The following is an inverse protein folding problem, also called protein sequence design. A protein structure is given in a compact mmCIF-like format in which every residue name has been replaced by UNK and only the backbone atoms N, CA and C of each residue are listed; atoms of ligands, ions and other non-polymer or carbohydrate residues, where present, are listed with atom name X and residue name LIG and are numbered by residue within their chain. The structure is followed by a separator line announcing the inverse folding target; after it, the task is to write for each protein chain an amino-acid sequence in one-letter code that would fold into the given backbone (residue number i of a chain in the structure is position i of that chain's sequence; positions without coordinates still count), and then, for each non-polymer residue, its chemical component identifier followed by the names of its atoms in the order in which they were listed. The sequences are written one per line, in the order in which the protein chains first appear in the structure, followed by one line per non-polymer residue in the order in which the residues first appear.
data_IF_881231471179
#
_entry.id   IF_881231471179
#
_cell.length_a   1.000
_cell.length_b   1.000
_cell.length_c   1.000
_cell.angle_alpha   90.00
_cell.angle_beta   90.00
_cell.angle_gamma   90.00
#
_symmetry.space_group_name_H-M   'P 1'
#
loop_
_entity.id
_entity.type
_entity.pdbx_description
1 polymer ?
#
# COMPACT_ATOMS: atom_id res chain seq x y z
N UNK A 1 -16.21 -0.39 -19.56
CA UNK A 1 -16.18 -1.16 -18.31
C UNK A 1 -14.40 -1.58 -18.23
N UNK A 2 -13.98 -0.75 -17.40
CA UNK A 2 -12.88 -1.19 -17.09
C UNK A 2 -12.21 -2.14 -16.27
N UNK A 3 -12.27 -3.60 -16.88
CA UNK A 3 -11.89 -4.81 -15.50
C UNK A 3 -10.66 -4.84 -15.06
N UNK A 4 -10.52 -3.45 -14.13
CA UNK A 4 -9.57 -3.87 -13.41
C UNK A 4 -9.94 -5.14 -12.15
N UNK A 5 -9.08 -6.21 -13.27
CA UNK A 5 -8.61 -7.73 -12.19
C UNK A 5 -8.36 -7.23 -10.44
N UNK A 6 -9.36 -7.53 -9.93
CA UNK A 6 -8.75 -7.25 -8.23
C UNK A 6 -8.75 -8.48 -7.58
N UNK A 7 -8.25 -9.10 -6.75
CA UNK A 7 -8.25 -10.30 -6.04
C UNK A 7 -8.30 -9.79 -4.49
N UNK A 8 -9.21 -10.87 -3.85
CA UNK A 8 -9.70 -10.75 -2.23
C UNK A 8 -7.88 -10.94 -1.83
N UNK A 9 -7.34 -10.39 -0.87
CA UNK A 9 -6.26 -10.67 0.01
C UNK A 9 -6.45 -10.31 1.01
N UNK A 10 -5.70 -11.14 1.70
CA UNK A 10 -5.48 -10.73 3.47
C UNK A 10 -4.05 -10.38 3.47
N UNK A 11 -4.10 -9.85 4.73
CA UNK A 11 -2.99 -9.28 5.18
C UNK A 11 -2.95 -9.74 6.80
N UNK A 12 -1.89 -9.87 7.84
CA UNK A 12 -1.89 -10.23 8.68
C UNK A 12 -2.67 -10.17 10.26
N UNK A 13 -3.34 -8.45 9.63
CA UNK A 13 -4.30 -7.91 10.38
C UNK A 13 -5.58 -7.20 9.97
N UNK A 14 -6.18 -7.31 8.06
CA UNK A 14 -6.65 -6.65 7.88
C UNK A 14 -7.44 -7.62 6.52
N UNK A 15 -8.18 -7.41 5.73
CA UNK A 15 -8.53 -8.01 4.81
C UNK A 15 -9.36 -7.17 3.78
N UNK A 16 -8.68 -7.04 2.13
CA UNK A 16 -9.27 -6.13 1.44
C UNK A 16 -9.20 -6.92 -0.45
N UNK A 17 -8.83 -5.90 -1.54
CA UNK A 17 -9.18 -6.16 -2.42
C UNK A 17 -7.80 -5.31 -3.41
N UNK A 18 -6.86 -6.07 -3.82
CA UNK A 18 -5.78 -5.66 -4.07
C UNK A 18 -5.62 -5.68 -6.01
N UNK A 19 -4.57 -5.45 -6.75
CA UNK A 19 -4.40 -5.63 -8.61
C UNK A 19 -3.93 -7.18 -8.11
N UNK A 20 -4.72 -7.35 -9.50
CA UNK A 20 -4.43 -9.26 -9.64
C UNK A 20 -2.65 -9.67 -9.68
N UNK A 21 -1.93 -8.30 -10.12
CA UNK A 21 -0.49 -8.17 -10.39
C UNK A 21 0.45 -8.05 -8.70
N UNK A 22 -0.65 -8.12 -7.66
CA UNK A 22 0.27 -8.13 -6.41
C UNK A 22 0.44 -9.85 -5.88
N UNK A 23 1.90 -9.69 -5.35
CA UNK A 23 2.28 -10.91 -4.18
C UNK A 23 2.67 -10.91 -3.12
N UNK A 24 2.75 -11.86 -2.56
CA UNK A 24 3.09 -12.33 -1.37
C UNK A 24 4.53 -11.13 -1.21
N UNK A 25 4.39 -10.74 -0.20
CA UNK A 25 5.97 -9.64 0.14
C UNK A 25 5.80 -8.18 -0.19
N UNK A 26 4.77 -8.07 -1.48
CA UNK A 26 4.30 -6.35 -1.41
C UNK A 26 4.00 -5.50 -0.09
N UNK A 27 3.97 -4.49 -0.22
CA UNK A 27 3.50 -3.40 1.16
C UNK A 27 2.68 -3.24 0.50
N UNK A 28 1.70 -2.75 1.38
CA UNK A 28 0.70 -1.95 1.46
C UNK A 28 0.76 -0.43 2.27
N UNK A 29 0.90 0.69 1.78
CA UNK A 29 1.12 2.40 1.67
C UNK A 29 0.21 3.01 1.74
N UNK A 30 0.17 4.13 2.59
CA UNK A 30 -0.65 4.94 1.86
C UNK A 30 0.11 6.54 1.92
N UNK A 31 -0.22 7.00 0.45
CA UNK A 31 0.95 8.29 0.03
C UNK A 31 0.25 9.61 0.81
N UNK A 32 1.35 10.19 1.80
CA UNK A 32 0.44 11.59 2.20
C UNK A 32 -0.02 12.33 1.36
N UNK A 33 -1.42 12.59 1.48
CA UNK A 33 -2.39 13.56 0.89
C UNK A 33 -2.85 12.69 -0.30
N UNK A 34 -2.50 11.31 -0.46
CA UNK A 34 -3.65 10.80 -0.99
C UNK A 34 -4.80 10.27 -0.21
N UNK A 35 -5.78 9.84 -0.89
CA UNK A 35 -7.57 8.93 -0.14
C UNK A 35 -7.32 7.96 -0.56
N UNK A 36 -6.54 7.32 -0.51
CA UNK A 36 -6.29 5.84 -1.34
C UNK A 36 -4.91 4.87 -1.18
N UNK A 37 -5.29 3.85 -0.38
CA UNK A 37 -4.06 2.69 -0.16
C UNK A 37 -3.12 2.20 -2.01
N UNK A 38 -2.12 1.88 -1.67
CA UNK A 38 -1.76 1.39 -3.02
C UNK A 38 -0.50 0.27 -2.58
N UNK A 39 -0.02 -0.55 -3.23
CA UNK A 39 0.59 -1.51 -3.49
C UNK A 39 2.08 -1.34 -3.94
N UNK A 40 2.84 -1.55 -2.74
CA UNK A 40 4.39 -0.86 -3.93
C UNK A 40 5.30 -2.55 -3.41
N UNK A 41 5.67 -2.97 -4.12
CA UNK A 41 6.83 -3.79 -4.57
C UNK A 41 8.52 -3.15 -4.18
N UNK A 42 9.32 -3.39 -3.41
CA UNK A 42 10.42 -3.33 -3.44
C UNK A 42 11.38 -4.24 -4.55
N UNK A 43 12.27 -2.82 -4.64
CA UNK A 43 13.38 -3.56 -6.18
C UNK A 43 14.48 -3.97 -5.60
N UNK A 44 14.65 -5.19 -5.14
CA UNK A 44 15.72 -5.04 -4.69
C UNK A 44 17.14 -4.87 -5.37
N UNK A 45 18.53 -5.07 -5.09
CA UNK A 45 19.79 -5.11 -5.30
C UNK A 45 20.28 -3.72 -5.48
N UNK A 46 19.53 -2.66 -4.98
CA UNK A 46 19.66 -1.42 -5.32
C UNK A 46 20.24 -0.48 -4.18
N UNK A 47 21.22 0.32 -4.00
CA UNK A 47 21.94 1.15 -3.01
C UNK A 47 21.17 1.86 -2.49
N UNK A 48 19.90 2.44 -3.21
CA UNK A 48 18.69 3.23 -2.70
C UNK A 48 17.28 2.48 -2.86
N UNK A 49 16.93 2.72 -1.73
CA UNK A 49 15.26 2.50 -2.03
C UNK A 49 14.42 2.69 -3.04
N UNK A 50 13.73 1.34 -3.75
CA UNK A 50 13.27 1.62 -4.88
C UNK A 50 11.78 0.99 -5.11
N UNK A 51 10.73 1.51 -5.22
CA UNK A 51 9.30 0.69 -5.22
C UNK A 51 8.69 1.12 -6.72
N UNK A 52 8.07 -0.27 -6.86
CA UNK A 52 7.44 -0.05 -7.93
C UNK A 52 5.70 0.08 -7.59
N UNK A 53 5.04 1.07 -8.13
CA UNK A 53 3.90 1.48 -7.75
C UNK A 53 3.16 0.14 -8.30
N UNK A 54 2.37 -1.27 -7.62
CA UNK A 54 1.33 -2.34 -8.51
C UNK A 54 0.19 -1.63 -8.52
N UNK A 55 -0.37 -0.52 -7.95
CA UNK A 55 -1.43 -0.17 -8.10
C UNK A 55 -2.15 0.10 -6.94
N UNK A 56 -3.20 0.70 -6.90
CA UNK A 56 -4.50 1.44 -6.22
C UNK A 56 -5.01 -0.20 -5.43
N UNK A 57 -5.38 0.03 -3.74
CA UNK A 57 -5.67 -1.43 -3.49
C UNK A 57 -7.07 -0.76 -2.55
N UNK A 58 -7.99 -1.49 -2.20
CA UNK A 58 -9.05 -0.96 -1.15
C UNK A 58 -8.47 -2.21 0.48
N UNK A 59 -7.91 -1.68 1.30
CA UNK A 59 -8.00 -2.42 2.55
C UNK A 59 -8.88 -1.89 3.64
N UNK A 60 -9.24 -3.18 4.24
CA UNK A 60 -11.25 -2.57 5.50
C UNK A 60 -10.07 -1.72 6.68
N UNK A 61 -10.18 -0.73 6.87
CA UNK A 61 -9.89 -0.13 7.82
C UNK A 61 -8.93 0.96 7.62
N UNK A 62 -8.51 0.98 6.63
CA UNK A 62 -6.80 1.81 6.07
C UNK A 62 -7.96 3.12 5.32
N UNK A 63 -8.73 3.14 4.84
CA UNK A 63 -9.60 4.23 4.10
C UNK A 63 -10.52 5.11 4.97
N UNK A 64 -10.63 4.22 6.12
CA UNK A 64 -11.23 5.10 7.28
C UNK A 64 -10.98 6.21 8.45
N UNK A 65 -9.83 6.46 7.50
CA UNK A 65 -8.25 7.23 8.43
C UNK A 65 -8.40 6.60 9.96
N UNK A 66 -8.68 5.62 10.17
CA UNK A 66 -7.50 4.78 11.07
C UNK A 66 -6.39 4.43 11.20
N UNK A 67 -5.53 4.89 10.29
CA UNK A 67 -4.81 4.54 10.04
C UNK A 67 -3.97 5.73 10.53
N UNK A 68 -4.04 6.49 9.46
CA UNK A 68 -3.30 7.53 9.93
C UNK A 68 -3.50 8.64 11.57
N UNK A 69 -4.85 7.92 12.30
CA UNK A 69 -4.63 7.84 13.79
C UNK A 69 -3.46 7.26 14.10
N UNK A 70 -3.80 6.40 14.07
CA UNK A 70 -2.77 5.03 14.74
C UNK A 70 -1.40 5.16 14.10
N UNK A 71 -1.49 5.93 13.27
CA UNK A 71 0.36 6.82 12.36
C UNK A 71 0.52 7.59 13.13
N UNK A 72 -0.38 9.03 13.94
CA UNK A 72 0.08 10.02 14.78
C UNK A 72 0.03 9.11 16.10
N UNK A 73 -0.43 8.52 16.85
CA UNK A 73 -0.16 8.13 18.28
C UNK A 73 1.08 7.08 18.48
N UNK A 74 1.32 6.54 17.15
CA UNK A 74 2.28 5.60 17.60
C UNK A 74 3.67 6.64 16.76
N UNK A 75 3.26 7.90 16.54
CA UNK A 75 4.81 8.61 15.84
C UNK A 75 5.78 8.27 14.83
N UNK A 76 4.76 7.41 14.01
CA UNK A 76 5.43 6.70 13.22
C UNK A 76 5.73 8.01 12.01
N UNK A 77 6.96 7.61 11.68
CA UNK A 77 7.80 8.47 11.00
C UNK A 77 7.59 8.14 9.55
N UNK A 78 7.03 9.27 8.73
CA UNK A 78 7.09 9.03 7.19
C UNK A 78 7.99 8.15 6.55
N UNK A 79 8.11 7.54 5.43
CA UNK A 79 9.25 7.52 4.81
C UNK A 79 8.95 7.84 3.78
N UNK A 80 10.33 8.23 3.12
CA UNK A 80 9.94 8.98 1.60
C UNK A 80 10.50 7.53 0.63
N UNK A 81 9.44 7.64 -0.16
CA UNK A 81 9.34 7.02 -0.95
C UNK A 81 9.41 7.71 -2.91
N UNK A 82 11.04 7.58 -3.56
CA UNK A 82 10.39 8.21 -4.84
C UNK A 82 9.95 7.27 -5.69
N UNK A 83 9.23 8.01 -6.80
CA UNK A 83 8.70 7.27 -7.38
C UNK A 83 9.86 7.72 -8.71
N UNK A 84 9.93 6.67 -9.57
CA UNK A 84 10.57 6.74 -10.66
C UNK A 84 9.37 6.86 -11.83
#
# INVERSE_FOLDING_TARGET
MVSNSRRFATTEKSLGFVPDATRVGDRIAIFLGCSVPVVLREIPGLKVMKWYLVGECYIDGLMEGEYMEIARERRLLPQAIMLM
#
